data_IF_822574931025
#
_entry.id   IF_822574931025
#
_cell.length_a   1.000
_cell.length_b   1.000
_cell.length_c   1.000
_cell.angle_alpha   90.00
_cell.angle_beta   90.00
_cell.angle_gamma   90.00
#
_symmetry.space_group_name_H-M   'P 1'
#
loop_
_entity.id
_entity.type
_entity.pdbx_description
1 polymer ?
#
# COMPACT_ATOMS: atom_id res chain seq x y z
N UNK A 1 -19.43 -30.75 45.82
CA UNK A 1 -21.00 -31.57 45.72
C UNK A 1 -21.18 -31.62 44.01
N UNK A 2 -20.83 -32.65 43.44
CA UNK A 2 -21.33 -32.85 42.36
C UNK A 2 -23.05 -33.46 42.86
N UNK A 3 -23.74 -33.90 41.96
CA UNK A 3 -24.25 -34.99 40.81
C UNK A 3 -24.79 -33.86 39.50
N UNK A 4 -25.20 -34.40 38.25
CA UNK A 4 -25.45 -35.52 37.88
C UNK A 4 -25.49 -35.86 36.32
N UNK A 5 -25.52 -36.80 35.97
CA UNK A 5 -25.77 -37.26 34.46
C UNK A 5 -27.32 -37.84 34.12
N UNK A 6 -26.95 -38.12 32.87
CA UNK A 6 -27.70 -38.71 32.07
C UNK A 6 -28.85 -38.27 31.06
N UNK A 7 -29.07 -38.93 29.84
CA UNK A 7 -29.71 -39.23 29.09
C UNK A 7 -30.06 -39.72 27.58
N UNK A 8 -29.21 -40.50 27.30
CA UNK A 8 -29.25 -41.04 25.84
C UNK A 8 -30.69 -41.86 25.52
N UNK A 9 -31.26 -41.56 24.19
CA UNK A 9 -31.92 -42.54 23.69
C UNK A 9 -31.84 -41.95 21.90
N UNK A 10 -31.70 -43.07 21.39
CA UNK A 10 -31.56 -42.84 19.93
C UNK A 10 -33.14 -43.78 19.07
N UNK A 11 -33.13 -44.19 17.73
CA UNK A 11 -33.66 -44.82 17.02
C UNK A 11 -33.11 -44.07 15.38
N UNK A 12 -32.92 -44.58 14.52
CA UNK A 12 -33.13 -46.20 13.65
C UNK A 12 -34.10 -45.74 12.67
N UNK A 13 -33.50 -46.14 11.10
CA UNK A 13 -34.60 -46.03 9.97
C UNK A 13 -33.99 -45.95 8.60
N UNK A 14 -33.45 -46.23 7.88
CA UNK A 14 -33.51 -47.65 6.90
C UNK A 14 -33.81 -46.95 5.46
N UNK A 15 -33.44 -47.67 4.66
CA UNK A 15 -33.85 -47.66 2.94
C UNK A 15 -33.74 -46.77 2.28
N UNK A 16 -33.92 -47.04 0.44
CA UNK A 16 -33.12 -47.89 -0.01
C UNK A 16 -32.82 -47.49 -1.41
N UNK A 17 -31.92 -48.58 -2.49
CA UNK A 17 -31.83 -48.65 -3.61
C UNK A 17 -31.88 -47.44 -4.41
N UNK A 18 -31.28 -47.18 -5.80
CA UNK A 18 -31.38 -46.41 -7.02
C UNK A 18 -29.89 -46.86 -7.71
N UNK A 19 -30.26 -48.07 -8.50
CA UNK A 19 -29.35 -48.19 -9.25
C UNK A 19 -29.64 -47.51 -11.05
N UNK A 20 -28.95 -47.14 -11.70
CA UNK A 20 -29.29 -47.10 -12.95
C UNK A 20 -28.01 -47.52 -14.05
N UNK A 21 -27.50 -48.85 -14.77
CA UNK A 21 -26.82 -49.01 -15.40
C UNK A 21 -27.62 -48.40 -16.65
N UNK A 22 -26.91 -47.68 -17.88
CA UNK A 22 -27.15 -47.71 -19.30
C UNK A 22 -25.83 -47.79 -20.26
N UNK A 23 -25.70 -48.65 -20.96
CA UNK A 23 -24.42 -48.83 -21.54
C UNK A 23 -24.85 -47.91 -22.92
N UNK A 24 -23.78 -47.24 -23.65
CA UNK A 24 -23.80 -47.11 -25.03
C UNK A 24 -22.47 -47.22 -25.50
N UNK A 25 -22.35 -48.08 -26.22
CA UNK A 25 -21.08 -48.56 -27.50
C UNK A 25 -21.11 -47.71 -28.47
N UNK A 26 -20.34 -46.93 -29.14
CA UNK A 26 -18.75 -47.80 -29.70
C UNK A 26 -19.01 -47.01 -31.14
N UNK A 27 -18.92 -46.85 -31.95
CA UNK A 27 -18.18 -46.53 -32.79
C UNK A 27 -16.64 -46.02 -33.86
N UNK A 28 -16.47 -46.42 -34.95
CA UNK A 28 -14.93 -47.33 -35.80
C UNK A 28 -14.42 -45.97 -36.14
N UNK A 29 -13.29 -45.53 -36.08
CA UNK A 29 -12.55 -45.61 -37.46
C UNK A 29 -12.81 -44.63 -38.72
N UNK A 30 -11.84 -43.47 -38.48
CA UNK A 30 -12.12 -42.70 -40.32
C UNK A 30 -10.50 -42.14 -40.15
N UNK A 31 -10.18 -42.69 -40.51
CA UNK A 31 -8.33 -42.34 -41.36
C UNK A 31 -8.52 -41.39 -42.53
N UNK A 32 -8.70 -39.99 -42.63
CA UNK A 32 -8.67 -39.42 -43.89
C UNK A 32 -7.24 -38.53 -43.62
N UNK A 33 -6.58 -38.81 -45.03
CA UNK A 33 -5.24 -38.05 -45.26
C UNK A 33 -5.97 -37.09 -46.18
N UNK A 34 -5.09 -35.44 -46.26
CA UNK A 34 -5.18 -34.88 -46.62
C UNK A 34 -4.32 -33.31 -46.27
N UNK A 35 -4.06 -32.56 -46.83
CA UNK A 35 -2.63 -32.67 -47.17
C UNK A 35 -1.99 -30.72 -47.25
N UNK A 36 -0.23 -30.65 -46.89
CA UNK A 36 -0.32 -29.30 -47.03
C UNK A 36 -0.04 -28.25 -46.64
N UNK A 37 0.93 -28.32 -45.23
CA UNK A 37 0.97 -27.06 -44.83
C UNK A 37 2.34 -26.38 -45.71
N UNK A 38 1.76 -25.21 -46.02
CA UNK A 38 2.77 -24.04 -46.38
C UNK A 38 2.88 -23.57 -45.13
N UNK A 39 4.39 -23.72 -44.32
CA UNK A 39 4.72 -22.74 -43.54
C UNK A 39 4.71 -21.71 -43.98
N UNK A 40 4.04 -20.81 -43.88
CA UNK A 40 4.76 -18.97 -43.51
C UNK A 40 5.53 -19.48 -42.24
N UNK A 41 6.80 -18.83 -42.27
CA UNK A 41 7.52 -18.70 -41.16
C UNK A 41 7.12 -17.11 -40.71
N UNK A 42 6.03 -17.29 -39.26
CA UNK A 42 5.50 -15.86 -38.97
C UNK A 42 6.63 -15.54 -38.28
N UNK A 43 7.67 -14.80 -38.52
CA UNK A 43 8.24 -13.99 -38.15
C UNK A 43 8.30 -13.42 -36.51
N UNK A 44 8.59 -14.43 -35.66
CA UNK A 44 8.13 -14.31 -33.65
C UNK A 44 8.59 -12.87 -33.81
N UNK A 45 7.26 -12.57 -33.36
CA UNK A 45 7.16 -10.97 -32.70
C UNK A 45 8.41 -11.30 -31.36
N UNK A 46 9.15 -10.24 -31.36
CA UNK A 46 10.57 -10.56 -30.10
C UNK A 46 9.59 -10.19 -28.71
N UNK A 47 9.62 -11.13 -28.04
CA UNK A 47 8.31 -10.89 -26.44
C UNK A 47 8.49 -10.11 -25.79
N UNK A 48 9.73 -9.24 -25.89
CA UNK A 48 10.11 -7.89 -25.59
C UNK A 48 9.21 -6.71 -25.55
N UNK A 49 8.51 -6.60 -27.20
CA UNK A 49 8.25 -5.70 -27.41
C UNK A 49 7.02 -5.57 -27.25
N UNK A 50 6.04 -6.83 -26.67
CA UNK A 50 4.64 -6.87 -26.36
C UNK A 50 4.86 -6.61 -24.82
N UNK A 51 5.79 -6.98 -23.97
CA UNK A 51 5.75 -6.58 -22.34
C UNK A 51 6.12 -4.75 -22.71
N UNK A 52 6.56 -4.10 -23.97
CA UNK A 52 6.77 -2.73 -23.54
C UNK A 52 5.53 -1.92 -23.86
N UNK A 53 4.90 -2.73 -24.69
CA UNK A 53 3.24 -2.13 -25.03
C UNK A 53 2.54 -2.45 -23.76
N UNK A 54 2.45 -3.17 -23.28
CA UNK A 54 2.06 -3.58 -21.92
C UNK A 54 2.20 -2.46 -21.26
N UNK A 55 3.64 -2.26 -20.73
CA UNK A 55 3.58 -1.31 -19.69
C UNK A 55 3.83 0.38 -20.06
N UNK A 56 3.95 0.14 -21.59
CA UNK A 56 3.05 1.42 -22.26
C UNK A 56 1.37 1.98 -21.64
N UNK A 57 0.48 1.12 -21.93
CA UNK A 57 -0.63 1.17 -21.53
C UNK A 57 -0.88 1.30 -20.12
N UNK A 58 -0.06 0.57 -19.47
CA UNK A 58 -0.40 0.48 -18.07
C UNK A 58 -0.08 2.14 -17.47
N UNK A 59 1.34 3.02 -17.97
CA UNK A 59 2.08 3.98 -17.84
C UNK A 59 0.52 5.35 -17.99
N UNK A 60 -0.10 4.79 -19.55
CA UNK A 60 -0.48 5.71 -19.97
C UNK A 60 -2.28 5.74 -18.90
N UNK A 61 -2.78 4.87 -18.29
CA UNK A 61 -3.96 4.60 -17.69
C UNK A 61 -3.71 5.02 -16.29
N UNK A 62 -2.14 4.90 -15.78
CA UNK A 62 -1.87 5.77 -14.57
C UNK A 62 -1.76 7.09 -14.66
N UNK A 63 -1.47 7.42 -15.60
CA UNK A 63 -1.54 9.08 -15.65
C UNK A 63 -2.74 9.59 -16.05
N UNK A 64 -3.56 8.89 -16.63
CA UNK A 64 -5.37 9.38 -16.95
C UNK A 64 -5.66 9.03 -15.50
N UNK A 65 -5.46 8.37 -14.71
CA UNK A 65 -6.20 8.09 -13.48
C UNK A 65 -5.75 9.35 -12.76
N UNK A 66 -3.91 9.16 -12.63
CA UNK A 66 -3.68 10.55 -11.82
C UNK A 66 -4.38 11.82 -12.30
N UNK A 67 -4.40 12.39 -13.39
CA UNK A 67 -5.08 13.31 -14.14
C UNK A 67 -6.65 13.54 -13.41
N UNK A 68 -7.01 12.28 -13.62
CA UNK A 68 -8.85 12.17 -12.79
C UNK A 68 -8.76 12.88 -11.06
N UNK A 69 -7.44 11.97 -10.73
CA UNK A 69 -7.83 12.43 -9.38
C UNK A 69 -6.94 13.76 -8.94
N UNK A 70 -6.09 14.60 -9.46
CA UNK A 70 -5.92 16.03 -9.09
C UNK A 70 -7.02 16.67 -9.77
N UNK A 71 -8.26 16.30 -11.21
CA UNK A 71 -9.11 17.20 -10.77
C UNK A 71 -10.25 17.06 -10.09
N UNK A 72 -10.37 15.82 -9.39
CA UNK A 72 -11.15 15.55 -8.30
C UNK A 72 -10.27 16.31 -7.46
N UNK A 73 -9.41 16.05 -6.88
CA UNK A 73 -9.14 16.85 -5.68
C UNK A 73 -9.44 18.39 -6.01
N UNK A 74 -8.70 19.09 -7.12
CA UNK A 74 -9.35 20.63 -7.58
C UNK A 74 -11.02 20.85 -6.85
N UNK A 75 -11.47 19.65 -7.74
CA UNK A 75 -13.30 19.87 -7.28
C UNK A 75 -13.52 19.78 -5.80
N UNK A 76 -13.02 18.48 -5.14
CA UNK A 76 -13.01 18.53 -3.77
C UNK A 76 -12.41 19.49 -2.85
N UNK A 77 -11.22 20.52 -3.37
CA UNK A 77 -10.62 20.94 -2.24
C UNK A 77 -11.73 22.77 -1.97
N UNK A 78 -12.81 23.16 -2.55
CA UNK A 78 -13.38 23.89 -1.86
C UNK A 78 -14.44 23.45 -0.97
N UNK A 79 -14.77 22.44 -1.16
CA UNK A 79 -15.26 21.25 -0.01
C UNK A 79 -14.92 20.87 1.09
N UNK A 80 -13.96 20.37 1.21
CA UNK A 80 -12.69 20.13 2.36
C UNK A 80 -12.60 21.87 2.56
N UNK A 81 -12.44 23.09 2.33
CA UNK A 81 -12.54 24.04 2.97
C UNK A 81 -14.05 24.52 3.16
N UNK A 82 -14.64 24.08 3.14
CA UNK A 82 -16.48 24.52 3.16
C UNK A 82 -16.38 23.53 4.51
N UNK A 83 -16.03 22.09 4.56
CA UNK A 83 -16.22 21.60 5.96
C UNK A 83 -15.60 22.05 6.94
N UNK A 84 -14.16 22.49 6.59
CA UNK A 84 -13.46 23.30 7.90
C UNK A 84 -13.82 24.64 8.68
N UNK A 85 -14.22 25.62 7.26
CA UNK A 85 -15.32 26.31 7.52
C UNK A 85 -16.17 26.25 8.75
N UNK A 86 -17.19 25.09 8.54
CA UNK A 86 -18.36 24.46 9.25
C UNK A 86 -17.92 24.16 10.52
N UNK A 87 -16.24 23.47 10.61
CA UNK A 87 -15.42 22.53 11.50
C UNK A 87 -15.69 23.83 12.76
N UNK A 88 -14.93 25.13 12.38
CA UNK A 88 -14.67 26.42 12.85
C UNK A 88 -16.07 27.16 13.61
N UNK A 89 -17.37 27.51 12.68
CA UNK A 89 -18.79 27.69 13.09
C UNK A 89 -18.92 26.39 14.52
N UNK A 90 -19.11 25.49 14.33
CA UNK A 90 -19.08 24.45 15.32
C UNK A 90 -18.22 24.94 17.01
N UNK A 91 -16.70 24.75 16.53
CA UNK A 91 -16.21 25.27 18.11
C UNK A 91 -16.72 26.83 18.72
N UNK A 92 -16.89 27.58 17.67
CA UNK A 92 -17.02 29.34 18.18
C UNK A 92 -18.59 28.89 18.60
N UNK A 93 -19.65 27.93 18.10
CA UNK A 93 -20.76 27.91 18.91
C UNK A 93 -20.38 26.64 20.28
N UNK A 94 -19.66 26.34 20.55
CA UNK A 94 -19.35 24.74 21.81
C UNK A 94 -18.74 25.81 22.87
N UNK A 95 -17.77 27.06 22.45
CA UNK A 95 -16.79 27.40 23.04
C UNK A 95 -17.15 29.30 23.50
N UNK A 96 -17.92 29.52 22.72
CA UNK A 96 -18.46 31.14 23.05
C UNK A 96 -19.25 31.17 24.80
N UNK A 97 -18.26 31.77 24.97
CA UNK A 97 -18.42 32.35 27.01
C UNK A 97 -19.75 33.13 26.48
N UNK A 98 -20.47 33.36 27.58
CA UNK A 98 -21.63 33.80 27.34
C UNK A 98 -23.03 33.14 26.68
N UNK A 99 -22.80 32.79 25.42
CA UNK A 99 -23.79 32.07 25.00
C UNK A 99 -24.45 30.90 25.95
N UNK A 100 -25.86 31.26 25.51
CA UNK A 100 -27.37 30.40 26.37
C UNK A 100 -27.43 28.98 25.50
N UNK A 101 -27.60 28.14 26.30
CA UNK A 101 -28.08 27.05 26.34
C UNK A 101 -28.28 26.48 24.58
N UNK A 102 -29.28 27.34 24.15
CA UNK A 102 -30.44 27.39 23.07
C UNK A 102 -29.90 27.99 22.36
N UNK A 103 -28.82 29.08 22.30
CA UNK A 103 -28.13 29.58 20.99
C UNK A 103 -27.14 28.65 20.55
N UNK A 104 -26.34 27.87 21.85
CA UNK A 104 -25.55 26.79 21.53
C UNK A 104 -26.28 25.59 20.83
N UNK A 105 -27.08 25.16 21.06
CA UNK A 105 -28.12 24.30 20.49
C UNK A 105 -28.75 24.76 18.74
N UNK A 106 -28.87 26.20 18.74
CA UNK A 106 -29.34 26.40 17.55
C UNK A 106 -28.23 26.71 16.70
N UNK A 107 -27.14 26.92 16.81
CA UNK A 107 -25.63 26.61 16.25
C UNK A 107 -25.30 25.22 15.78
N UNK A 108 -25.69 24.24 16.89
CA UNK A 108 -25.19 22.93 16.40
C UNK A 108 -26.04 22.83 15.66
N UNK A 109 -27.49 22.94 15.71
CA UNK A 109 -28.58 22.55 14.44
C UNK A 109 -28.54 23.21 12.93
N UNK A 110 -27.87 24.49 13.01
CA UNK A 110 -27.52 25.30 11.62
C UNK A 110 -26.08 24.44 10.74
N UNK A 111 -25.04 24.14 12.38
CA UNK A 111 -23.82 23.18 11.51
C UNK A 111 -24.42 22.15 11.44
N UNK A 112 -25.27 20.88 11.73
CA UNK A 112 -25.31 19.60 11.29
C UNK A 112 -26.54 19.42 9.62
N UNK A 113 -26.95 20.80 9.88
CA UNK A 113 -27.58 21.03 8.64
C UNK A 113 -26.50 21.36 6.91
N UNK A 114 -25.70 21.90 7.70
CA UNK A 114 -24.76 22.67 6.41
C UNK A 114 -23.64 21.39 6.23
N UNK A 115 -23.36 20.84 7.10
CA UNK A 115 -22.21 19.53 6.67
C UNK A 115 -22.86 18.68 6.10
N UNK A 116 -24.49 18.34 6.43
CA UNK A 116 -25.12 17.14 5.77
C UNK A 116 -25.74 17.69 3.69
N UNK A 117 -25.48 19.18 3.90
CA UNK A 117 -25.66 19.47 2.45
C UNK A 117 -24.24 19.73 1.69
N UNK A 118 -22.89 19.27 2.75
CA UNK A 118 -21.96 19.06 1.99
C UNK A 118 -21.60 17.94 1.93
N UNK A 119 -21.76 16.84 2.59
CA UNK A 119 -21.99 15.44 2.44
C UNK A 119 -23.00 14.70 0.79
N UNK A 120 -23.78 15.17 1.31
CA UNK A 120 -24.96 14.72 0.14
C UNK A 120 -24.47 15.27 -1.25
N UNK A 121 -23.85 16.14 -1.45
CA UNK A 121 -23.23 16.50 -2.32
C UNK A 121 -21.91 15.66 -2.59
N UNK A 122 -21.17 15.34 -1.71
CA UNK A 122 -19.88 14.75 -2.42
C UNK A 122 -20.19 12.95 -2.42
N UNK A 123 -21.18 12.67 -1.97
CA UNK A 123 -21.86 11.16 -1.83
C UNK A 123 -21.95 10.75 -3.62
N UNK A 124 -22.87 11.27 -4.50
CA UNK A 124 -22.45 10.61 -5.54
C UNK A 124 -20.90 10.64 -6.42
N UNK A 125 -20.03 11.18 -6.12
CA UNK A 125 -18.64 11.60 -6.53
C UNK A 125 -18.38 10.17 -5.62
N UNK A 126 -18.05 10.09 -4.11
CA UNK A 126 -17.54 9.32 -3.88
C UNK A 126 -17.97 7.34 -4.04
N UNK A 127 -19.26 7.42 -4.18
CA UNK A 127 -19.72 6.12 -4.92
C UNK A 127 -19.19 5.72 -6.43
N UNK A 128 -19.03 6.41 -7.09
CA UNK A 128 -18.75 6.53 -8.65
C UNK A 128 -17.21 6.86 -8.50
N UNK A 129 -16.14 6.85 -7.85
CA UNK A 129 -15.00 6.79 -7.24
C UNK A 129 -14.70 5.47 -6.90
N UNK A 130 -15.68 5.13 -5.29
CA UNK A 130 -15.60 3.50 -4.87
C UNK A 130 -15.47 2.82 -6.23
N UNK A 131 -16.46 2.47 -7.20
CA UNK A 131 -16.93 1.95 -8.01
C UNK A 131 -15.95 1.61 -9.03
N UNK A 132 -15.12 3.34 -9.41
CA UNK A 132 -13.92 2.67 -10.28
C UNK A 132 -12.86 2.34 -9.66
N UNK A 133 -12.55 2.16 -8.65
CA UNK A 133 -11.89 1.47 -7.37
C UNK A 133 -11.89 0.04 -7.50
N UNK A 134 -13.26 -0.30 -7.53
CA UNK A 134 -13.70 -1.90 -7.21
C UNK A 134 -13.42 -2.59 -8.66
N UNK A 135 -13.27 -1.60 -9.55
CA UNK A 135 -13.27 -2.04 -11.10
C UNK A 135 -11.77 -2.57 -11.38
N UNK A 136 -10.87 -1.48 -11.08
CA UNK A 136 -9.54 -1.99 -10.98
C UNK A 136 -8.87 -2.84 -10.76
N UNK A 137 -9.17 -3.30 -9.50
CA UNK A 137 -8.76 -3.95 -8.49
C UNK A 137 -8.94 -5.35 -9.22
N UNK A 138 -10.32 -5.98 -9.69
CA UNK A 138 -10.59 -6.77 -10.46
C UNK A 138 -10.04 -7.25 -12.08
N UNK A 139 -9.42 -6.19 -12.26
CA UNK A 139 -8.75 -6.48 -13.74
C UNK A 139 -7.41 -6.81 -13.55
N UNK A 140 -6.71 -6.90 -12.17
CA UNK A 140 -5.60 -7.41 -11.84
C UNK A 140 -5.40 -8.79 -11.64
N UNK A 141 -7.06 -9.21 -10.99
CA UNK A 141 -6.63 -10.62 -10.56
C UNK A 141 -6.99 -11.69 -11.99
N UNK A 142 -7.78 -10.97 -13.26
CA UNK A 142 -8.03 -11.45 -14.64
C UNK A 142 -6.55 -11.60 -15.35
N UNK A 143 -5.52 -11.20 -14.53
CA UNK A 143 -4.49 -11.27 -15.53
C UNK A 143 -3.41 -11.79 -15.41
N UNK A 144 -3.63 -12.40 -14.03
CA UNK A 144 -2.36 -13.46 -13.40
C UNK A 144 -2.50 -14.99 -13.49
N UNK A 145 -3.46 -15.83 -13.83
CA UNK A 145 -3.66 -16.79 -13.57
C UNK A 145 -3.57 -17.23 -15.19
N UNK A 146 -2.70 -18.22 -15.91
CA UNK A 146 -2.74 -18.78 -16.76
C UNK A 146 -3.35 -20.55 -16.46
N UNK A 147 -4.60 -20.14 -16.69
CA UNK A 147 -5.55 -21.02 -16.02
C UNK A 147 -4.87 -22.55 -16.60
N UNK A 148 -4.45 -23.19 -15.23
CA UNK A 148 -4.26 -24.71 -15.62
C UNK A 148 -5.30 -25.62 -15.25
N UNK A 149 -6.51 -26.33 -16.68
CA UNK A 149 -7.19 -26.56 -16.49
C UNK A 149 -7.03 -28.43 -15.87
N UNK A 150 -7.80 -28.65 -14.56
CA UNK A 150 -8.22 -29.59 -14.02
C UNK A 150 -7.45 -29.71 -12.17
N UNK A 151 -8.73 -29.20 -11.04
CA UNK A 151 -9.42 -29.98 -10.42
C UNK A 151 -10.20 -29.59 -9.83
N UNK A 152 -11.49 -29.76 -10.22
CA UNK A 152 -12.70 -29.44 -9.57
C UNK A 152 -12.55 -29.35 -8.22
N UNK A 153 -13.00 -28.81 -7.26
CA UNK A 153 -12.61 -28.59 -5.74
C UNK A 153 -14.01 -27.36 -5.48
N UNK A 154 -14.77 -28.45 -4.74
CA UNK A 154 -16.41 -27.59 -4.61
C UNK A 154 -15.85 -26.95 -2.82
N UNK A 155 -14.04 -26.40 -2.64
CA UNK A 155 -13.74 -25.90 -1.47
C UNK A 155 -14.83 -24.66 -1.49
N UNK A 156 -15.64 -24.33 -0.73
CA UNK A 156 -16.06 -23.16 -0.45
C UNK A 156 -14.67 -22.32 -0.28
N UNK A 157 -14.24 -21.36 -0.79
CA UNK A 157 -13.20 -20.22 -0.34
C UNK A 157 -13.21 -20.04 1.03
N UNK A 158 -12.44 -20.20 1.89
CA UNK A 158 -12.39 -19.63 3.35
C UNK A 158 -12.60 -17.89 3.31
N UNK A 159 -13.71 -17.72 3.89
CA UNK A 159 -14.02 -16.06 3.84
C UNK A 159 -12.97 -15.39 4.72
N UNK A 160 -12.05 -14.50 3.44
CA UNK A 160 -10.95 -13.68 3.93
C UNK A 160 -11.86 -12.96 5.28
N UNK A 161 -10.51 -13.54 6.60
CA UNK A 161 -11.18 -12.84 7.91
C UNK A 161 -11.13 -11.23 7.31
N UNK A 162 -10.24 -10.25 6.88
CA UNK A 162 -10.06 -9.26 6.42
C UNK A 162 -11.89 -8.85 5.77
N UNK A 163 -12.40 -9.60 4.72
CA UNK A 163 -13.76 -9.28 4.54
C UNK A 163 -14.89 -9.30 5.44
N UNK A 164 -14.95 -10.06 6.42
CA UNK A 164 -15.63 -10.37 7.81
C UNK A 164 -15.50 -8.99 8.51
N UNK A 165 -14.01 -8.57 8.74
CA UNK A 165 -13.43 -7.47 9.73
C UNK A 165 -14.04 -6.18 9.24
N UNK A 166 -13.75 -6.16 8.18
CA UNK A 166 -14.07 -4.67 6.95
C UNK A 166 -15.46 -4.28 6.78
N UNK A 167 -16.25 -5.06 6.64
CA UNK A 167 -17.33 -4.76 6.20
C UNK A 167 -17.13 -4.44 4.97
N UNK A 168 -18.09 -3.38 4.44
CA UNK A 168 -18.20 -2.44 2.97
C UNK A 168 -16.69 -1.84 2.76
N UNK A 169 -15.97 -1.42 4.23
CA UNK A 169 -14.41 -1.03 3.92
C UNK A 169 -13.92 -1.91 2.96
N UNK A 170 -14.38 -3.43 3.05
CA UNK A 170 -13.64 -4.86 2.17
C UNK A 170 -13.26 -4.15 0.99
N UNK A 171 -13.72 -3.17 0.26
CA UNK A 171 -13.35 -3.17 -1.16
C UNK A 171 -12.46 -1.98 -1.37
N UNK A 172 -11.83 -1.38 -0.29
CA UNK A 172 -10.97 -0.35 -0.48
C UNK A 172 -9.28 -1.54 -0.26
N UNK A 173 -7.91 -0.97 -0.98
CA UNK A 173 -7.27 -1.53 -0.67
C UNK A 173 -6.42 -1.30 0.96
N UNK A 174 -5.98 -1.77 1.58
CA UNK A 174 -5.37 -1.83 3.08
C UNK A 174 -4.79 -0.10 2.79
N UNK A 175 -3.89 0.37 1.56
CA UNK A 175 -3.02 1.45 1.31
C UNK A 175 -4.56 2.40 1.44
N UNK A 176 -5.51 2.35 0.43
CA UNK A 176 -6.25 3.30 0.43
C UNK A 176 -6.84 3.77 1.90
N UNK A 177 -7.31 2.63 3.12
CA UNK A 177 -7.86 2.58 4.11
C UNK A 177 -7.16 3.83 4.89
N UNK A 178 -5.71 3.32 5.26
CA UNK A 178 -4.71 3.65 5.87
C UNK A 178 -4.51 5.16 5.20
N UNK A 179 -3.77 5.58 4.60
CA UNK A 179 -3.43 6.62 3.85
C UNK A 179 -4.42 7.55 3.51
N UNK A 180 -5.72 7.11 2.93
CA UNK A 180 -6.46 7.67 2.51
C UNK A 180 -7.51 8.01 3.35
N UNK A 181 -7.89 7.40 4.24
CA UNK A 181 -9.26 7.54 5.16
C UNK A 181 -8.65 7.99 6.49
N UNK A 182 -8.14 6.82 7.43
CA UNK A 182 -7.51 6.87 8.59
C UNK A 182 -6.88 8.32 8.81
N UNK A 183 -5.81 8.86 7.92
CA UNK A 183 -5.44 10.08 8.08
C UNK A 183 -6.05 10.89 8.05
N UNK A 184 -7.49 11.24 7.67
CA UNK A 184 -8.15 12.40 8.11
C UNK A 184 -8.32 12.63 9.17
N UNK A 185 -8.70 11.47 9.72
CA UNK A 185 -9.43 11.25 11.57
C UNK A 185 -8.76 11.63 12.36
N UNK A 186 -9.16 12.61 13.37
CA UNK A 186 -9.21 12.96 14.66
C UNK A 186 -8.33 11.85 15.29
N UNK A 187 -7.34 11.80 16.69
CA UNK A 187 -7.02 11.08 17.37
C UNK A 187 -7.87 10.18 18.20
N UNK A 188 -8.79 10.94 18.60
CA UNK A 188 -10.35 10.71 18.66
C UNK A 188 -11.00 9.76 18.30
N UNK A 189 -11.44 10.00 17.39
CA UNK A 189 -12.07 9.17 16.40
C UNK A 189 -10.90 8.03 15.37
N UNK A 190 -10.11 8.29 15.62
CA UNK A 190 -9.16 7.22 15.21
C UNK A 190 -9.73 6.09 16.36
N UNK A 191 -8.93 6.22 17.01
CA UNK A 191 -9.28 5.64 18.82
C UNK A 191 -10.96 4.89 18.64
N UNK A 192 -11.73 5.26 18.63
CA UNK A 192 -13.18 4.56 18.08
C UNK A 192 -12.95 3.95 17.15
N UNK A 193 -12.91 4.10 16.15
CA UNK A 193 -12.98 3.54 15.36
C UNK A 193 -12.13 2.13 14.98
N UNK A 194 -10.51 1.99 15.84
CA UNK A 194 -9.99 1.16 16.42
C UNK A 194 -10.86 -0.12 17.00
N UNK A 195 -11.50 0.57 17.93
CA UNK A 195 -12.31 -0.83 19.00
C UNK A 195 -13.97 -1.34 18.16
N UNK A 196 -13.42 -0.79 16.39
CA UNK A 196 -14.70 -1.63 15.68
C UNK A 196 -14.52 -3.33 14.92
N UNK A 197 -13.16 -2.92 14.89
CA UNK A 197 -12.54 -4.05 13.89
C UNK A 197 -11.54 -4.54 14.23
N UNK A 198 -10.88 -5.56 14.03
CA UNK A 198 -9.61 -6.34 14.33
C UNK A 198 -8.69 -5.46 13.68
N UNK A 199 -9.36 -5.36 11.85
CA UNK A 199 -8.25 -4.92 11.24
C UNK A 199 -8.18 -3.36 11.32
N UNK A 200 -9.04 -2.65 11.80
CA UNK A 200 -8.92 -1.71 11.67
C UNK A 200 -8.07 -0.73 13.16
N UNK A 201 -8.40 -1.53 14.13
CA UNK A 201 -7.49 -1.58 15.48
C UNK A 201 -5.91 -1.76 14.64
N UNK A 202 -5.22 -2.31 14.01
CA UNK A 202 -4.25 -2.32 13.61
C UNK A 202 -3.75 -1.43 12.21
N UNK A 203 -4.47 -1.01 11.43
CA UNK A 203 -4.29 -0.41 10.50
C UNK A 203 -4.29 1.46 11.26
N UNK A 204 -5.36 1.55 12.16
CA UNK A 204 -5.25 3.15 13.23
C UNK A 204 -3.27 2.71 13.80
N UNK A 205 -2.97 2.05 14.48
CA UNK A 205 -1.38 2.01 14.88
C UNK A 205 -0.76 2.51 14.06
N UNK A 206 -0.83 2.33 12.92
CA UNK A 206 0.09 2.27 11.43
C UNK A 206 0.95 4.06 12.33
N UNK A 207 2.17 3.60 11.32
CA UNK A 207 3.24 5.33 11.96
C UNK A 207 2.88 6.49 11.24
N UNK A 208 2.38 6.21 10.50
CA UNK A 208 2.17 7.57 9.01
C UNK A 208 1.03 8.41 9.55
N UNK A 209 -0.12 7.34 10.15
CA UNK A 209 -1.47 7.72 10.46
C UNK A 209 -0.83 9.38 11.97
N UNK A 210 -0.25 8.25 12.72
CA UNK A 210 0.07 9.11 13.90
C UNK A 210 1.15 10.63 13.89
N UNK A 211 1.70 10.00 12.65
CA UNK A 211 3.07 11.11 12.45
C UNK A 211 2.40 12.45 11.93
N UNK A 212 1.05 12.37 10.88
CA UNK A 212 0.17 13.31 10.31
C UNK A 212 0.04 14.25 11.92
N UNK A 213 -0.93 13.22 11.92
CA UNK A 213 -1.57 13.94 13.58
C UNK A 213 -0.68 14.72 14.72
N UNK A 214 0.64 14.48 14.96
CA UNK A 214 1.42 14.73 15.57
C UNK A 214 2.26 16.09 15.29
N UNK A 215 2.36 15.69 13.76
CA UNK A 215 3.09 17.38 12.61
C UNK A 215 2.10 18.14 13.01
N UNK A 216 0.50 18.23 12.94
CA UNK A 216 -0.98 18.55 12.33
C UNK A 216 -0.57 19.58 13.78
N UNK A 217 -1.02 18.62 14.87
CA UNK A 217 -1.39 19.49 16.28
C UNK A 217 -0.31 20.12 17.13
N UNK A 218 0.81 19.54 17.13
CA UNK A 218 2.07 19.77 17.26
C UNK A 218 2.00 21.48 17.27
N UNK A 219 2.10 22.40 18.61
CA UNK A 219 2.32 23.85 18.51
C UNK A 219 4.14 23.68 18.19
N UNK A 220 4.29 25.11 17.12
CA UNK A 220 5.39 25.06 16.70
C UNK A 220 6.70 26.11 17.76
N UNK A 221 5.83 26.13 18.77
CA UNK A 221 7.15 26.88 19.97
C UNK A 221 6.89 25.53 20.72
N UNK A 222 6.31 24.95 21.17
CA UNK A 222 6.84 23.82 21.91
C UNK A 222 8.25 22.84 22.16
N UNK A 223 8.35 22.16 22.81
CA UNK A 223 10.11 21.97 23.88
C UNK A 223 10.72 21.09 23.02
N UNK A 224 11.94 20.81 22.44
CA UNK A 224 12.60 20.00 21.80
C UNK A 224 11.98 18.48 21.77
N UNK A 225 11.53 18.01 20.31
CA UNK A 225 11.16 16.83 20.03
C UNK A 225 11.33 15.88 20.32
N UNK A 226 11.32 14.77 20.99
CA UNK A 226 11.67 13.53 21.45
C UNK A 226 11.05 12.02 20.75
N UNK A 227 11.75 11.67 19.94
CA UNK A 227 11.28 10.56 19.11
C UNK A 227 11.63 9.13 20.49
N UNK A 228 9.97 8.52 20.28
CA UNK A 228 10.08 7.44 21.26
C UNK A 228 9.36 6.59 20.62
N UNK A 229 10.09 5.96 19.71
CA UNK A 229 10.56 4.59 18.48
C UNK A 229 9.30 4.47 17.78
N UNK A 230 8.16 5.42 18.32
CA UNK A 230 6.88 5.14 17.05
C UNK A 230 6.15 6.46 17.07
N UNK A 231 5.10 7.39 16.17
CA UNK A 231 4.58 8.34 16.06
C UNK A 231 3.92 8.40 16.88
N UNK A 232 3.01 7.11 17.44
CA UNK A 232 1.88 6.56 18.49
C UNK A 232 2.70 7.22 19.99
N UNK A 233 3.66 6.15 20.36
CA UNK A 233 4.32 6.92 21.64
C UNK A 233 4.68 8.30 21.44
N UNK A 234 4.88 8.75 19.95
CA UNK A 234 5.82 10.17 20.22
C UNK A 234 4.66 10.99 20.62
N UNK A 235 3.66 11.08 20.06
CA UNK A 235 2.10 12.18 20.32
C UNK A 235 1.59 11.72 21.55
N UNK A 236 1.59 10.40 22.27
CA UNK A 236 1.12 10.04 23.54
C UNK A 236 1.77 10.75 24.76
N UNK A 237 3.33 10.69 24.31
CA UNK A 237 4.39 11.15 24.99
C UNK A 237 5.54 12.46 25.03
N UNK A 238 4.76 13.65 24.55
CA UNK A 238 5.66 14.56 23.64
C UNK A 238 6.47 15.25 24.59
N UNK A 239 6.88 15.24 25.78
CA UNK A 239 7.77 15.71 26.83
C UNK A 239 9.09 14.99 27.34
N UNK A 240 10.26 14.76 27.34
CA UNK A 240 11.21 14.33 27.80
C UNK A 240 10.44 13.93 29.46
N UNK A 241 9.98 14.62 29.84
CA UNK A 241 9.29 14.37 31.50
C UNK A 241 8.16 13.09 31.58
N UNK A 242 7.94 12.31 30.36
CA UNK A 242 7.38 11.79 30.09
C UNK A 242 7.96 10.38 29.69
N UNK A 243 9.43 10.33 30.18
CA UNK A 243 10.47 9.16 29.62
C UNK A 243 10.06 8.07 30.67
N UNK A 244 9.61 8.02 31.24
CA UNK A 244 9.28 6.93 33.03
C UNK A 244 7.78 6.72 32.80
N UNK A 245 6.27 7.49 32.19
CA UNK A 245 5.31 7.55 31.89
C UNK A 245 5.39 6.62 30.44
N UNK A 246 6.56 6.84 29.68
CA UNK A 246 6.43 6.34 28.32
C UNK A 246 6.76 4.65 28.38
N UNK A 247 7.81 4.76 29.96
CA UNK A 247 8.52 2.97 29.85
C UNK A 247 7.79 2.40 30.39
N UNK A 248 6.81 2.74 31.40
CA UNK A 248 5.95 1.42 31.93
C UNK A 248 4.14 1.62 31.47
N UNK A 249 4.46 2.31 30.08
CA UNK A 249 3.18 2.13 29.41
C UNK A 249 2.61 0.71 28.94
N UNK A 250 1.28 0.49 28.96
CA UNK A 250 0.93 -0.93 28.28
C UNK A 250 1.53 -1.41 26.60
N UNK A 251 1.01 -0.42 25.67
CA UNK A 251 1.98 -0.25 24.58
C UNK A 251 3.32 -0.57 24.40
N UNK A 252 3.70 0.02 25.20
CA UNK A 252 5.60 -0.57 25.33
C UNK A 252 5.83 -2.30 25.93
N UNK A 253 5.45 -2.08 27.63
CA UNK A 253 5.78 -3.36 28.25
C UNK A 253 4.87 -4.38 27.62
N UNK A 254 3.44 -4.43 26.86
CA UNK A 254 2.80 -5.79 26.25
C UNK A 254 2.49 -5.24 25.43
N UNK A 255 3.29 -5.35 24.63
CA UNK A 255 2.75 -5.18 22.49
C UNK A 255 1.75 -6.57 22.08
N UNK A 256 0.08 -5.38 22.20
CA UNK A 256 -0.93 -6.44 22.09
C UNK A 256 -0.36 -7.41 20.90
N UNK A 257 -0.27 -8.60 20.33
CA UNK A 257 -0.36 -9.67 19.62
C UNK A 257 -1.93 -9.79 18.69
N UNK A 258 -1.53 -9.47 17.89
CA UNK A 258 -3.56 -9.56 16.89
C UNK A 258 -3.21 -11.08 16.27
N UNK A 259 -3.94 -12.12 16.09
CA UNK A 259 -4.02 -13.02 15.48
C UNK A 259 -4.40 -12.72 13.92
N UNK A 260 -4.34 -13.76 12.99
CA UNK A 260 -5.29 -13.66 11.75
C UNK A 260 -5.50 -12.82 11.38
N UNK A 261 -4.54 -11.45 11.84
CA UNK A 261 -4.53 -10.31 10.33
C UNK A 261 -3.81 -10.20 9.33
N UNK A 262 -3.59 -10.27 8.08
CA UNK A 262 -2.75 -10.14 7.02
C UNK A 262 -2.67 -9.19 6.20
N UNK A 263 -2.12 -8.25 6.13
CA UNK A 263 -2.00 -7.32 4.96
C UNK A 263 -0.90 -6.98 4.35
N UNK A 264 -1.13 -7.23 3.03
CA UNK A 264 0.35 -7.35 2.30
C UNK A 264 0.89 -5.79 2.47
N UNK A 265 0.35 -4.69 1.71
CA UNK A 265 0.77 -3.23 2.39
C UNK A 265 1.08 -3.12 3.78
N UNK A 266 1.00 -3.53 4.52
CA UNK A 266 1.64 -3.43 6.34
C UNK A 266 2.91 -4.40 6.23
N UNK A 267 3.25 -5.53 5.83
CA UNK A 267 4.09 -6.59 5.22
C UNK A 267 4.92 -5.33 4.61
N UNK A 268 4.82 -5.22 3.88
CA UNK A 268 5.44 -4.55 2.62
C UNK A 268 6.60 -3.15 3.57
N UNK A 269 5.48 -2.35 3.87
CA UNK A 269 5.98 -1.33 5.38
C UNK A 269 7.09 -1.82 6.60
N UNK A 270 7.01 -3.31 6.57
CA UNK A 270 7.29 -3.49 7.89
C UNK A 270 9.17 -3.99 7.58
N UNK A 271 8.41 -5.16 6.26
CA UNK A 271 9.95 -4.85 5.38
C UNK A 271 10.89 -4.04 4.77
N UNK A 272 10.25 -3.17 4.37
CA UNK A 272 10.73 -1.66 3.96
C UNK A 272 11.37 -1.27 4.86
N UNK A 273 11.12 -1.61 6.66
CA UNK A 273 11.62 -0.72 7.48
C UNK A 273 12.63 -1.44 8.17
N UNK A 274 12.56 -3.26 8.22
CA UNK A 274 13.63 -4.16 8.50
C UNK A 274 14.93 -4.51 7.74
N UNK A 275 14.76 -4.69 6.42
CA UNK A 275 15.35 -4.76 5.46
C UNK A 275 16.61 -4.24 5.32
N UNK A 276 17.63 -4.54 6.48
CA UNK A 276 19.13 -4.49 6.20
C UNK A 276 19.19 -3.52 4.58
N UNK A 277 20.19 -2.82 4.45
CA UNK A 277 20.47 -1.97 2.96
C UNK A 277 21.67 -3.14 2.54
N UNK A 278 22.11 -3.56 3.27
CA UNK A 278 23.25 -4.69 2.74
C UNK A 278 22.41 -6.02 2.39
N UNK A 279 21.14 -6.29 2.04
CA UNK A 279 20.48 -7.21 1.10
C UNK A 279 19.92 -6.74 0.28
N UNK A 280 19.62 -5.40 0.34
CA UNK A 280 19.44 -4.47 -1.29
C UNK A 280 19.96 -4.93 -2.57
N UNK A 281 21.40 -5.30 -2.18
CA UNK A 281 22.44 -6.22 -2.88
C UNK A 281 23.37 -7.20 -2.44
N UNK A 282 22.60 -8.71 -2.60
CA UNK A 282 23.50 -9.58 -2.87
C UNK A 282 24.36 -9.03 -3.09
N UNK A 283 26.15 -9.19 -2.75
CA UNK A 283 27.42 -9.42 -3.56
C UNK A 283 26.96 -10.71 -4.29
N UNK A 284 27.12 -10.61 -5.40
CA UNK A 284 27.35 -11.38 -6.40
C UNK A 284 28.20 -13.10 -5.89
N UNK A 285 27.09 -14.22 -6.03
CA UNK A 285 28.58 -15.14 -5.76
C UNK A 285 29.59 -15.15 -6.36
N UNK A 286 30.69 -15.13 -5.99
CA UNK A 286 31.97 -14.40 -6.55
C UNK A 286 32.16 -15.61 -7.62
N UNK A 287 32.18 -15.80 -8.59
CA UNK A 287 32.65 -16.22 -10.10
C UNK A 287 33.80 -17.12 -9.54
N UNK A 288 33.99 -18.69 -9.61
CA UNK A 288 35.23 -19.73 -8.51
C UNK A 288 35.95 -19.04 -8.94
N UNK A 289 36.95 -18.77 -8.10
CA UNK A 289 38.00 -18.14 -8.41
C UNK A 289 38.88 -18.94 -9.50
N UNK A 290 39.41 -18.25 -10.04
CA UNK A 290 40.32 -18.62 -11.14
C UNK A 290 41.58 -18.54 -10.47
N UNK A 291 42.31 -19.95 -10.29
CA UNK A 291 43.14 -20.38 -9.30
C UNK A 291 44.21 -19.35 -9.20
N UNK A 292 44.46 -19.91 -7.80
CA UNK A 292 45.26 -18.99 -7.05
C UNK A 292 46.80 -18.62 -7.62
N UNK A 293 47.45 -17.03 -8.35
CA UNK A 293 48.32 -16.96 -8.92
C UNK A 293 49.05 -16.50 -7.64
N UNK A 294 49.73 -17.54 -7.37
CA UNK A 294 50.66 -17.33 -5.77
C UNK A 294 51.71 -15.99 -6.22
N UNK A 295 50.97 -15.30 -4.85
CA UNK A 295 51.45 -13.77 -4.63
C UNK A 295 51.10 -13.12 -3.68
N UNK A 296 52.21 -13.97 -2.24
CA UNK A 296 52.07 -13.77 -1.25
C UNK A 296 52.28 -12.06 -0.91
N UNK A 297 51.35 -11.50 -0.04
CA UNK A 297 51.74 -10.82 1.25
C UNK A 297 51.20 -9.28 0.79
N UNK A 298 50.29 -9.40 0.66
CA UNK A 298 49.44 -7.82 0.34
C UNK A 298 48.43 -7.96 1.06
N UNK A 299 48.07 -6.99 2.03
CA UNK A 299 46.62 -6.84 2.80
C UNK A 299 45.75 -5.81 1.68
N UNK A 300 44.84 -6.59 1.37
CA UNK A 300 44.12 -6.42 0.34
C UNK A 300 42.82 -5.20 1.37
N UNK A 301 43.74 -3.80 0.97
CA UNK A 301 42.66 -2.72 1.25
C UNK A 301 41.58 -2.80 -0.01
N UNK A 302 40.47 -3.09 0.20
CA UNK A 302 39.00 -2.90 -0.66
C UNK A 302 39.10 -1.51 -0.97
N UNK A 303 39.26 -1.20 -2.01
CA UNK A 303 38.81 0.43 -2.73
C UNK A 303 37.49 0.00 -2.50
N UNK A 304 37.34 0.99 -2.12
CA UNK A 304 35.86 1.53 -1.88
C UNK A 304 35.25 2.72 -2.78
N UNK A 305 36.29 2.99 -4.27
CA UNK A 305 35.72 3.77 -5.27
C UNK A 305 34.89 3.33 -6.53
N UNK A 306 33.53 4.04 -6.02
CA UNK A 306 32.33 3.11 -7.22
C UNK A 306 33.35 3.29 -8.60
N UNK A 307 33.45 2.79 -9.83
CA UNK A 307 34.34 3.41 -10.87
C UNK A 307 33.56 3.92 -11.52
N UNK A 308 34.30 5.17 -11.99
CA UNK A 308 32.92 5.93 -12.92
C UNK A 308 33.38 5.46 -14.11
N UNK A 309 32.21 5.41 -15.44
CA UNK A 309 32.37 4.44 -16.84
C UNK A 309 31.87 5.87 -17.61
N UNK A 310 32.07 5.43 -19.12
CA UNK A 310 31.73 6.32 -19.75
C UNK A 310 30.46 5.72 -20.64
N UNK A 311 29.28 6.25 -20.77
CA UNK A 311 28.12 5.35 -21.38
C UNK A 311 27.99 5.32 -22.82
N UNK A 312 29.19 6.19 -23.56
CA UNK A 312 29.11 5.88 -24.73
C UNK A 312 30.47 4.99 -25.16
N UNK A 313 31.12 4.84 -24.64
CA UNK A 313 32.46 3.51 -24.73
C UNK A 313 31.78 2.67 -24.15
N UNK A 314 31.11 2.09 -23.37
CA UNK A 314 30.49 1.27 -23.10
C UNK A 314 28.92 0.17 -23.78
N UNK A 315 29.61 -1.02 -24.04
CA UNK A 315 28.74 -1.82 -25.06
C UNK A 315 27.80 -2.19 -23.91
N UNK A 316 26.29 -2.69 -24.07
CA UNK A 316 25.71 -3.52 -22.95
C UNK A 316 26.13 -4.84 -22.78
N UNK A 317 26.91 -5.35 -23.50
CA UNK A 317 27.51 -6.72 -22.97
C UNK A 317 28.73 -6.72 -21.84
N UNK A 318 29.21 -5.59 -21.86
CA UNK A 318 30.51 -5.41 -20.96
C UNK A 318 29.65 -4.37 -19.77
N UNK A 319 28.89 -3.75 -19.91
CA UNK A 319 27.72 -3.18 -18.81
C UNK A 319 26.99 -4.72 -17.76
N UNK A 320 26.81 -5.28 -18.55
CA UNK A 320 26.31 -6.52 -18.09
C UNK A 320 27.27 -7.19 -17.11
N UNK A 321 28.65 -7.83 -18.17
CA UNK A 321 29.40 -8.50 -17.79
C UNK A 321 30.21 -8.14 -16.22
N UNK A 322 30.49 -7.05 -16.31
CA UNK A 322 31.37 -5.90 -15.25
C UNK A 322 30.88 -5.34 -14.42
N UNK A 323 29.55 -5.11 -14.12
CA UNK A 323 28.74 -4.42 -13.38
C UNK A 323 26.92 -5.32 -13.01
N UNK A 324 26.08 -5.25 -14.30
CA UNK A 324 25.07 -6.23 -13.71
C UNK A 324 25.00 -7.46 -12.77
N UNK A 325 25.62 -8.07 -13.91
CA UNK A 325 25.73 -9.86 -12.98
C UNK A 325 26.62 -9.84 -12.29
N UNK A 326 27.42 -9.17 -11.84
CA UNK A 326 28.09 -9.50 -10.73
C UNK A 326 27.58 -8.14 -10.20
N UNK A 327 26.93 -7.42 -9.83
CA UNK A 327 26.04 -6.65 -8.85
C UNK A 327 27.36 -5.42 -8.41
N UNK A 328 27.76 -4.89 -9.28
CA UNK A 328 28.86 -4.25 -9.05
C UNK A 328 28.59 -2.79 -8.97
N UNK A 329 28.33 -1.91 -8.13
CA UNK A 329 28.40 -0.29 -8.68
C UNK A 329 28.82 0.05 -9.07
N UNK A 330 28.54 1.05 -10.58
CA UNK A 330 29.31 2.12 -11.51
C UNK A 330 28.56 3.31 -11.60
N UNK A 331 28.97 4.03 -11.23
CA UNK A 331 28.59 5.45 -11.99
C UNK A 331 29.10 5.93 -13.69
N UNK A 332 28.05 5.99 -14.17
CA UNK A 332 27.82 5.93 -15.45
C UNK A 332 28.11 8.01 -15.90
N UNK A 333 28.73 8.13 -16.76
CA UNK A 333 28.82 9.72 -16.83
C UNK A 333 28.36 9.37 -18.48
N UNK A 334 28.29 10.77 -18.98
CA UNK A 334 27.77 11.07 -20.27
C UNK A 334 26.57 10.30 -20.92
N UNK A 335 25.66 9.86 -20.48
CA UNK A 335 24.56 8.96 -20.16
C UNK A 335 23.31 10.15 -21.16
N UNK A 336 23.75 11.28 -21.02
CA UNK A 336 22.76 12.39 -21.72
C UNK A 336 21.40 12.53 -20.38
N UNK A 337 21.99 11.91 -19.52
CA UNK A 337 21.15 12.43 -18.11
C UNK A 337 21.85 14.41 -17.63
N UNK A 338 23.07 14.95 -18.37
CA UNK A 338 23.54 16.01 -18.12
C UNK A 338 22.72 17.15 -19.18
N UNK A 339 21.83 16.31 -20.14
CA UNK A 339 21.18 17.04 -21.19
C UNK A 339 19.63 17.41 -20.58
N UNK A 340 19.28 16.89 -19.44
CA UNK A 340 18.11 16.79 -18.54
C UNK A 340 17.67 18.13 -18.11
N UNK A 341 16.66 18.71 -18.12
CA UNK A 341 16.70 20.50 -17.82
C UNK A 341 16.84 20.27 -16.00
N UNK A 342 16.17 18.95 -15.38
CA UNK A 342 16.14 18.60 -14.29
C UNK A 342 18.01 18.44 -13.55
N UNK A 343 19.40 18.48 -14.43
CA UNK A 343 20.24 18.36 -14.45
C UNK A 343 21.39 19.69 -14.33
N UNK A 344 20.39 20.86 -14.94
CA UNK A 344 20.70 22.29 -15.00
C UNK A 344 20.49 22.73 -13.63
N UNK A 345 19.01 22.26 -13.04
CA UNK A 345 18.15 23.40 -12.63
C UNK A 345 18.04 22.87 -11.71
N UNK A 346 18.23 21.32 -10.85
CA UNK A 346 18.04 20.66 -9.60
C UNK A 346 19.59 20.80 -8.65
N UNK A 347 20.07 22.19 -8.49
CA UNK A 347 20.56 22.10 -7.63
C UNK A 347 20.23 22.46 -6.03
N UNK A 348 20.77 21.78 -4.78
CA UNK A 348 20.29 22.29 -3.92
C UNK A 348 19.68 23.72 -3.18
N UNK A 349 20.46 24.65 -3.87
CA UNK A 349 19.91 25.69 -3.78
C UNK A 349 18.95 26.18 -4.78
N UNK A 350 18.43 25.84 -6.19
CA UNK A 350 17.48 26.63 -6.64
C UNK A 350 16.11 25.40 -6.32
N UNK A 351 16.24 24.15 -5.26
CA UNK A 351 15.45 23.44 -5.18
C UNK A 351 14.97 24.14 -3.64
N UNK A 352 16.08 24.50 -2.83
CA UNK A 352 15.57 25.02 -1.45
C UNK A 352 15.05 26.53 -1.97
N UNK A 353 15.07 27.22 -3.03
CA UNK A 353 14.59 28.19 -3.50
C UNK A 353 13.16 28.58 -3.83
N UNK A 354 12.96 27.14 -4.19
CA UNK A 354 11.47 26.70 -4.78
C UNK A 354 10.57 26.15 -3.72
N UNK A 355 11.38 25.52 -2.87
CA UNK A 355 10.41 24.95 -1.47
C UNK A 355 10.63 26.38 -0.77
N UNK A 356 11.22 27.06 -0.15
CA UNK A 356 10.98 28.37 0.66
C UNK A 356 9.87 29.35 -0.01
N UNK A 357 9.78 29.00 -1.04
CA UNK A 357 8.57 29.76 -2.12
C UNK A 357 7.41 29.35 -1.43
N UNK A 358 7.47 27.66 -1.48
CA UNK A 358 6.33 26.90 -1.07
C UNK A 358 5.57 27.28 0.13
N UNK A 359 7.14 27.65 1.43
CA UNK A 359 6.31 27.97 2.25
C UNK A 359 6.20 29.33 2.50
N UNK A 360 5.97 30.39 1.66
CA UNK A 360 5.61 31.72 1.52
C UNK A 360 4.38 31.79 1.25
N UNK A 361 4.21 31.05 -0.05
CA UNK A 361 2.47 30.80 -0.58
C UNK A 361 1.82 30.44 0.84
N UNK A 362 2.14 29.69 1.73
CA UNK A 362 1.23 28.99 3.13
C UNK A 362 1.19 29.56 4.26
N UNK A 363 1.50 31.18 4.45
CA UNK A 363 1.25 32.36 5.21
C UNK A 363 0.39 33.02 5.00
#
# INVERSE_FOLDING_TARGET
MSPGRVGHIGSKGTSTNGQHDQDNRGHLQGSAEHPGVNGTVVRGSNPFNNRLLCLAGEIKEAVRFWREQCLCANWMEPKVYEMGRIGELRDLALTGDGSTIEEKARGLRIWCEQARLVTDQMEPFLDQWLIKLSSMDRAKEDQGHGHVPGYGSNHAEPVSSRDSSLGSLRRLTDALIIEGILVLLTAKDLCSLALTSRFLHVFSRNDVVWRRLFLAERHRGSARLVFRGTWLLTYLFPSPEHDVACKGHPLVTHPVNIQGVFSEYLQHQWLRSNMSFNHFYPPPSLPPSLPPTLGMGGSQVYDLSIPLEDYQSMDPDTFYRRYAYPGRPVMIQNSGVESWPAWQDWTLDALLAKVRLVQIVLL
#
